data_IF_163786155350
#
_entry.id   IF_163786155350
#
_cell.length_a   1.000
_cell.length_b   1.000
_cell.length_c   1.000
_cell.angle_alpha   90.00
_cell.angle_beta   90.00
_cell.angle_gamma   90.00
#
_symmetry.space_group_name_H-M   'P 1'
#
loop_
_entity.id
_entity.type
_entity.pdbx_description
1 polymer ?
#
# COMPACT_ATOMS: atom_id res chain seq x y z
N UNK A 1 0.96 -17.08 6.72
CA UNK A 1 0.42 -15.68 5.59
C UNK A 1 -0.93 -14.96 7.00
N UNK A 2 -1.37 -16.07 7.95
CA UNK A 2 -2.71 -15.91 8.78
C UNK A 2 -2.11 -14.79 9.69
N UNK A 3 -1.37 -14.59 10.22
CA UNK A 3 -0.83 -13.61 11.28
C UNK A 3 -0.34 -12.69 10.75
N UNK A 4 -0.15 -11.97 9.19
CA UNK A 4 0.91 -11.40 8.73
C UNK A 4 -0.38 -9.95 8.60
N UNK A 5 -1.70 -9.89 8.47
CA UNK A 5 -2.03 -8.70 8.39
C UNK A 5 -3.09 -8.86 9.69
N UNK A 6 -2.79 -7.15 10.49
CA UNK A 6 -3.79 -7.00 12.19
C UNK A 6 -4.52 -6.10 11.78
N UNK A 7 -4.33 -5.11 10.75
CA UNK A 7 -5.49 -3.95 10.14
C UNK A 7 -5.35 -3.73 8.87
N UNK A 8 -6.69 -3.61 8.85
CA UNK A 8 -6.77 -2.93 7.10
C UNK A 8 -8.00 -1.30 7.20
N UNK A 9 -7.22 -0.86 6.80
CA UNK A 9 -7.21 1.13 6.99
C UNK A 9 -8.07 1.53 5.86
N UNK A 10 -8.00 1.28 4.41
CA UNK A 10 -8.59 1.36 3.41
C UNK A 10 -8.57 0.91 2.32
N UNK A 11 -9.41 1.18 1.34
CA UNK A 11 -9.40 0.57 -0.43
C UNK A 11 -9.15 1.61 -1.23
N UNK A 12 -10.93 1.72 -1.21
CA UNK A 12 -11.28 3.11 -2.09
C UNK A 12 -11.74 4.64 -1.26
N UNK A 13 -11.11 5.50 -1.56
CA UNK A 13 -11.06 6.96 -1.00
C UNK A 13 -10.73 7.87 -2.02
N UNK A 14 -12.00 8.45 -2.29
CA UNK A 14 -11.89 9.72 -3.34
C UNK A 14 -11.00 10.64 -2.91
N UNK A 15 -9.70 10.96 -2.98
CA UNK A 15 -8.85 11.99 -2.60
C UNK A 15 -7.67 12.30 -3.21
N UNK A 16 -7.14 13.79 -2.99
CA UNK A 16 -5.97 14.07 -3.71
C UNK A 16 -4.73 12.97 -2.60
N UNK A 17 -3.41 13.18 -3.20
CA UNK A 17 -2.54 12.56 -2.53
C UNK A 17 -2.15 13.45 -0.86
N UNK A 18 -1.94 12.90 0.11
CA UNK A 18 -1.84 13.21 1.48
C UNK A 18 -3.43 13.94 2.13
N UNK A 19 -4.18 14.15 0.68
CA UNK A 19 -5.72 15.16 1.05
C UNK A 19 -4.96 16.68 0.77
N UNK A 20 -3.74 16.91 -0.14
CA UNK A 20 -3.83 18.36 -0.56
C UNK A 20 -4.88 18.33 -2.27
N UNK A 21 -5.37 19.31 -2.01
CA UNK A 21 -5.82 19.65 -3.06
C UNK A 21 -5.22 20.08 -4.56
N UNK A 22 -3.90 20.41 -4.20
CA UNK A 22 -3.04 20.87 -5.80
C UNK A 22 -2.06 19.52 -6.16
N UNK A 23 -2.44 18.42 -4.96
CA UNK A 23 -1.91 17.18 -5.63
C UNK A 23 -2.30 16.58 -7.19
N UNK A 24 -1.79 15.39 -6.87
CA UNK A 24 -2.71 14.60 -8.00
C UNK A 24 -3.46 13.51 -6.97
N UNK A 25 -4.71 12.86 -7.92
CA UNK A 25 -5.38 12.05 -7.26
C UNK A 25 -4.28 11.01 -7.00
N UNK A 26 -5.31 9.99 -5.64
CA UNK A 26 -4.56 9.01 -4.60
C UNK A 26 -5.21 8.00 -5.76
N UNK A 27 -4.01 7.05 -5.74
CA UNK A 27 -4.40 5.49 -6.43
C UNK A 27 -5.95 4.74 -5.77
N UNK A 28 -6.09 4.95 -4.34
CA UNK A 28 -7.43 4.96 -3.19
C UNK A 28 -8.55 5.57 -4.29
N UNK A 29 -8.09 6.59 -5.19
CA UNK A 29 -9.27 6.95 -5.77
C UNK A 29 -10.33 6.08 -6.99
N UNK A 30 -8.94 5.29 -7.63
CA UNK A 30 -9.36 4.16 -8.44
C UNK A 30 -9.69 2.79 -7.75
N UNK A 31 -9.55 2.76 -6.70
CA UNK A 31 -9.86 1.11 -5.96
C UNK A 31 -8.75 0.30 -6.53
N UNK A 32 -7.15 0.75 -6.50
CA UNK A 32 -6.24 0.00 -7.18
C UNK A 32 -5.23 -0.17 -5.78
N UNK A 33 -5.59 0.64 -4.94
CA UNK A 33 -4.90 0.94 -3.24
C UNK A 33 -5.43 0.53 -2.73
N UNK A 34 -4.74 -0.01 -1.50
CA UNK A 34 -5.04 -0.59 -0.17
C UNK A 34 -3.66 -0.17 0.98
N UNK A 35 -4.16 -0.07 2.28
CA UNK A 35 -3.51 0.37 3.27
C UNK A 35 -3.74 -0.41 4.27
N UNK A 36 -2.56 -1.53 4.71
CA UNK A 36 -2.60 -2.48 5.72
C UNK A 36 -1.88 -2.20 6.73
N UNK A 37 -1.98 -2.75 7.84
CA UNK A 37 -1.32 -2.48 9.40
C UNK A 37 -0.78 -0.80 9.84
N UNK A 38 -1.48 -0.15 9.14
CA UNK A 38 -0.95 1.19 9.82
C UNK A 38 -1.14 1.35 11.32
N UNK A 39 -2.25 0.09 12.21
CA UNK A 39 -2.02 0.48 13.20
C UNK A 39 -0.79 0.05 13.97
N UNK A 40 -0.40 -0.90 13.68
CA UNK A 40 1.33 -1.37 13.99
C UNK A 40 2.04 -0.86 13.73
N UNK A 41 1.98 0.81 13.19
CA UNK A 41 3.24 1.75 13.20
C UNK A 41 3.51 1.84 11.57
N UNK A 42 2.80 1.24 10.36
CA UNK A 42 4.08 1.35 9.15
C UNK A 42 3.26 2.70 8.50
N UNK A 43 3.13 3.69 8.91
CA UNK A 43 3.17 4.72 8.74
C UNK A 43 3.61 5.33 7.67
N UNK A 44 3.09 6.28 6.66
CA UNK A 44 4.10 7.47 5.42
C UNK A 44 5.42 7.96 6.42
N UNK A 45 6.46 7.73 5.93
CA UNK A 45 7.66 8.50 6.22
C UNK A 45 8.65 8.04 7.57
N UNK A 46 7.71 6.64 7.59
CA UNK A 46 8.47 5.99 9.12
C UNK A 46 9.14 4.99 8.23
N UNK A 47 10.40 4.49 8.90
CA UNK A 47 10.61 2.96 8.48
C UNK A 47 9.88 1.94 8.65
N UNK A 48 9.84 1.57 7.07
CA UNK A 48 8.58 0.61 7.37
C UNK A 48 9.03 -1.13 7.43
N UNK A 49 7.98 -1.40 8.25
CA UNK A 49 7.80 -2.96 8.38
C UNK A 49 7.07 -3.95 8.39
N UNK A 50 6.80 -4.00 7.10
CA UNK A 50 5.88 -5.28 6.82
C UNK A 50 6.29 -6.75 6.50
N UNK A 51 6.00 -7.46 7.04
CA UNK A 51 6.19 -9.21 7.04
C UNK A 51 6.49 -9.27 5.00
N UNK A 52 7.60 -9.64 5.34
CA UNK A 52 8.25 -9.72 3.70
C UNK A 52 7.35 -10.75 3.10
N UNK A 53 6.94 -12.11 3.62
CA UNK A 53 5.96 -12.77 2.72
C UNK A 53 4.65 -12.33 2.47
N UNK A 54 4.30 -11.31 3.48
CA UNK A 54 3.13 -10.25 2.60
C UNK A 54 3.57 -10.03 1.47
N UNK A 55 4.65 -8.79 1.40
CA UNK A 55 4.70 -8.23 0.08
C UNK A 55 5.40 -9.08 -1.06
N UNK A 56 5.57 -9.91 -0.84
CA UNK A 56 6.01 -10.67 -2.11
C UNK A 56 5.05 -11.78 -2.33
N UNK A 57 4.05 -11.60 -1.45
CA UNK A 57 3.04 -12.44 -2.01
C UNK A 57 2.13 -11.29 -3.12
N UNK A 58 1.91 -10.58 -2.43
CA UNK A 58 1.40 -8.48 -3.41
C UNK A 58 2.15 -8.67 -3.93
N UNK A 59 3.66 -8.57 -4.86
CA UNK A 59 4.13 -8.36 -5.56
C UNK A 59 4.29 -9.25 -6.33
N UNK A 60 3.88 -10.82 -6.25
CA UNK A 60 3.44 -11.92 -7.55
C UNK A 60 2.17 -11.10 -7.62
N UNK A 61 1.44 -10.67 -7.38
CA UNK A 61 -0.04 -10.45 -7.61
C UNK A 61 -0.27 -9.59 -8.69
N UNK A 62 1.57 -8.81 -8.94
CA UNK A 62 1.15 -7.51 -9.51
C UNK A 62 0.50 -6.07 -8.53
N UNK A 63 0.71 -5.74 -7.56
CA UNK A 63 1.38 -4.41 -6.33
C UNK A 63 2.50 -4.23 -6.39
N UNK A 64 2.64 -3.32 -6.04
CA UNK A 64 3.79 -2.65 -6.08
C UNK A 64 3.75 -2.17 -4.09
N UNK A 65 4.55 -2.13 -3.27
CA UNK A 65 4.78 -2.17 -2.30
C UNK A 65 5.51 -0.80 -1.93
N UNK A 66 5.24 0.07 -0.95
CA UNK A 66 4.97 1.32 -0.88
C UNK A 66 6.21 1.84 0.14
N UNK A 67 7.19 0.72 0.92
CA UNK A 67 7.75 0.42 1.79
C UNK A 67 9.14 0.74 0.84
N UNK A 68 9.09 0.86 -0.56
CA UNK A 68 10.42 1.10 -1.42
C UNK A 68 10.18 2.13 -2.01
N UNK A 69 9.58 3.07 -2.10
CA UNK A 69 9.29 4.67 -2.63
C UNK A 69 10.18 5.26 -2.01
N UNK A 70 10.76 6.54 -2.41
CA UNK A 70 11.80 7.64 -1.51
C UNK A 70 11.34 7.92 -0.48
N UNK A 71 10.19 8.44 -0.05
CA UNK A 71 9.37 8.63 0.96
C UNK A 71 8.71 7.36 1.59
N UNK A 72 9.16 6.90 2.12
CA UNK A 72 8.58 4.95 2.46
C UNK A 72 7.06 5.32 3.16
N UNK A 73 6.50 4.50 2.26
CA UNK A 73 4.64 4.40 2.85
C UNK A 73 4.70 2.75 2.73
N UNK A 74 4.76 2.54 4.06
CA UNK A 74 4.91 1.05 4.53
C UNK A 74 3.61 0.00 4.49
N UNK A 75 2.69 0.98 4.72
CA UNK A 75 1.58 0.82 4.85
C UNK A 75 0.95 0.08 3.35
N UNK A 76 1.57 0.93 2.56
CA UNK A 76 0.67 1.23 0.91
C UNK A 76 0.71 -0.02 -0.36
N UNK A 77 0.10 -0.69 -0.61
CA UNK A 77 -0.17 -1.58 -1.99
C UNK A 77 -0.58 -0.59 -2.72
N UNK A 78 0.02 -0.77 -3.98
CA UNK A 78 -0.83 -0.40 -5.13
C UNK A 78 -0.75 -1.36 -6.38
N UNK A 79 -1.92 -1.52 -7.17
CA UNK A 79 -1.86 -2.54 -8.26
C UNK A 79 -0.87 -1.70 -9.44
N UNK A 80 -0.24 -2.24 -9.83
CA UNK A 80 0.52 -1.92 -11.19
C UNK A 80 0.55 -2.29 -12.54
N UNK A 81 0.32 -3.65 -12.38
CA UNK A 81 0.58 -4.83 -13.50
C UNK A 81 -0.47 -6.09 -13.39
N UNK A 82 -0.31 -6.72 -14.67
CA UNK A 82 -0.99 -8.33 -14.76
C UNK A 82 -0.15 -9.04 -13.61
N UNK A 83 -0.77 -10.04 -12.76
CA UNK A 83 0.41 -10.97 -11.99
C UNK A 83 1.27 -11.35 -12.65
N UNK A 84 2.41 -11.63 -11.85
CA UNK A 84 3.55 -12.62 -12.92
C UNK A 84 3.66 -13.83 -13.61
N UNK A 85 2.85 -14.26 -13.14
CA UNK A 85 2.49 -15.85 -14.07
C UNK A 85 1.22 -15.87 -15.12
N UNK A 86 0.42 -14.30 -15.21
CA UNK A 86 -0.79 -14.09 -15.82
C UNK A 86 -0.61 -14.60 -16.96
#
# INVERSE_FOLDING_TARGET
LQDSIHSFSGCYSPRHINRIPSAGLSHHSWGIALDLNVEQGNLFGQMPHQDPRLVEVFEAWGFLWGGTFIEPDGMHFEYRREPADS
#
